data_IF_901599510257
#
_entry.id   IF_901599510257
#
_cell.length_a   1.000
_cell.length_b   1.000
_cell.length_c   1.000
_cell.angle_alpha   90.00
_cell.angle_beta   90.00
_cell.angle_gamma   90.00
#
_symmetry.space_group_name_H-M   'P 1'
#
loop_
_entity.id
_entity.type
_entity.pdbx_description
1 polymer ?
#
# COMPACT_ATOMS: atom_id res chain seq x y z
N UNK A 1 1.41 -0.25 7.46
CA UNK A 1 2.30 -0.86 6.78
C UNK A 1 1.26 -1.26 5.35
N UNK A 2 1.10 -0.72 4.26
CA UNK A 2 0.46 -1.06 2.97
C UNK A 2 1.26 -3.03 3.11
N UNK A 3 0.01 -3.44 2.50
CA UNK A 3 0.19 -4.97 1.85
C UNK A 3 -0.48 -5.20 0.95
N UNK A 4 -0.56 -6.10 -0.04
CA UNK A 4 -1.05 -6.23 -1.20
C UNK A 4 -1.85 -7.81 -1.00
N UNK A 5 -2.38 -8.56 0.53
CA UNK A 5 -3.09 -9.45 0.48
C UNK A 5 -4.11 -9.66 -0.42
N UNK A 6 -4.94 -8.32 -0.47
CA UNK A 6 -6.51 -8.50 -1.12
C UNK A 6 -6.05 -8.51 -2.36
N UNK A 7 -4.90 -8.27 -3.30
CA UNK A 7 -4.50 -8.91 -4.56
C UNK A 7 -4.91 -10.05 -4.80
N UNK A 8 -3.95 -11.00 -4.04
CA UNK A 8 -3.90 -12.54 -4.25
C UNK A 8 -4.83 -13.08 -4.34
N UNK A 9 -6.06 -12.74 -3.14
CA UNK A 9 -7.26 -13.15 -3.08
C UNK A 9 -7.88 -12.60 -3.77
N UNK A 10 -8.33 -11.40 -4.64
CA UNK A 10 -8.75 -10.95 -5.63
C UNK A 10 -8.03 -11.86 -7.41
N UNK A 11 -6.97 -12.26 -7.39
CA UNK A 11 -6.29 -13.48 -8.35
C UNK A 11 -7.13 -14.30 -8.35
N UNK A 12 -6.90 -15.09 -7.39
CA UNK A 12 -8.06 -16.44 -6.94
C UNK A 12 -9.43 -16.21 -7.30
N UNK A 13 -9.73 -15.48 -7.09
CA UNK A 13 -11.37 -15.03 -7.25
C UNK A 13 -11.78 -15.21 -8.92
N UNK A 14 -10.41 -14.15 -9.13
CA UNK A 14 -10.48 -14.85 -10.61
C UNK A 14 -9.77 -15.31 -11.79
N UNK A 15 -9.32 -15.96 -11.44
CA UNK A 15 -9.10 -17.29 -11.82
C UNK A 15 -7.47 -16.70 -12.59
N UNK A 16 -6.97 -15.81 -11.99
CA UNK A 16 -5.64 -15.60 -13.01
C UNK A 16 -4.44 -15.65 -11.83
N UNK A 17 -3.43 -15.68 -12.86
CA UNK A 17 -2.09 -16.55 -12.20
C UNK A 17 -1.36 -15.15 -12.73
N UNK A 18 0.06 -15.59 -11.51
CA UNK A 18 0.99 -14.63 -12.08
C UNK A 18 1.81 -14.95 -13.32
N UNK A 19 2.05 -16.13 -14.13
CA UNK A 19 1.91 -16.26 -15.36
C UNK A 19 1.36 -15.67 -16.64
N UNK A 20 0.10 -15.34 -16.52
CA UNK A 20 -1.07 -14.63 -17.23
C UNK A 20 -0.81 -13.41 -17.22
N UNK A 21 -0.24 -13.17 -15.81
CA UNK A 21 0.16 -11.35 -15.56
C UNK A 21 1.09 -10.99 -16.11
N UNK A 22 2.06 -11.48 -16.55
CA UNK A 22 3.56 -11.66 -16.70
C UNK A 22 3.62 -11.97 -18.11
N UNK A 23 2.92 -12.58 -18.70
CA UNK A 23 3.24 -13.12 -20.04
C UNK A 23 1.83 -12.92 -20.95
N UNK A 24 0.58 -13.04 -21.11
CA UNK A 24 -0.49 -12.13 -21.28
C UNK A 24 -0.17 -10.49 -21.04
N UNK A 25 -0.42 -10.12 -20.15
CA UNK A 25 -0.71 -8.75 -19.79
C UNK A 25 0.40 -7.55 -19.32
N UNK A 26 1.37 -8.38 -19.51
CA UNK A 26 2.95 -7.54 -19.98
C UNK A 26 3.09 -6.89 -18.07
N UNK A 27 2.91 -7.40 -17.09
CA UNK A 27 3.07 -7.21 -16.20
C UNK A 27 4.44 -7.91 -15.45
N UNK A 28 5.87 -6.88 -15.07
CA UNK A 28 6.89 -7.31 -14.65
C UNK A 28 7.01 -8.21 -13.80
N UNK A 29 7.53 -9.31 -13.27
CA UNK A 29 7.88 -9.95 -12.24
C UNK A 29 7.94 -9.59 -11.68
N UNK A 30 9.30 -8.78 -11.36
CA UNK A 30 9.72 -7.73 -10.47
C UNK A 30 8.75 -6.67 -9.53
N UNK A 31 7.70 -6.67 -9.99
CA UNK A 31 6.53 -6.18 -9.89
C UNK A 31 6.08 -7.08 -8.96
N UNK A 32 5.38 -8.06 -9.02
CA UNK A 32 5.12 -9.36 -8.31
C UNK A 32 5.87 -9.50 -7.12
N UNK A 33 6.87 -9.59 -7.50
CA UNK A 33 8.08 -9.72 -6.53
C UNK A 33 8.19 -8.73 -5.10
N UNK A 34 7.74 -7.32 -5.52
CA UNK A 34 7.60 -6.54 -4.84
C UNK A 34 6.42 -6.49 -3.46
N UNK A 35 5.39 -6.83 -4.53
CA UNK A 35 4.16 -6.67 -4.20
C UNK A 35 4.40 -8.21 -2.84
N UNK A 36 4.90 -8.95 -3.05
CA UNK A 36 4.87 -10.72 -2.37
C UNK A 36 5.93 -10.03 -0.66
N UNK A 37 6.67 -8.57 -1.06
CA UNK A 37 7.51 -8.51 0.18
C UNK A 37 6.74 -6.64 0.50
N UNK A 38 5.51 -6.59 0.28
CA UNK A 38 5.07 -5.88 0.61
C UNK A 38 5.73 -4.09 0.17
N UNK A 39 6.67 -4.50 -0.98
CA UNK A 39 7.41 -3.11 -1.29
C UNK A 39 6.68 -2.50 -2.42
N UNK A 40 7.21 -0.96 -2.27
CA UNK A 40 6.20 -0.02 -3.52
C UNK A 40 5.87 -0.40 -4.69
N UNK A 41 4.74 0.28 -5.08
CA UNK A 41 4.38 0.00 -6.87
C UNK A 41 3.61 1.33 -7.37
N UNK A 42 4.45 1.72 -8.28
CA UNK A 42 4.07 3.08 -8.71
C UNK A 42 2.13 2.69 -9.23
N UNK A 43 1.91 4.04 -9.04
CA UNK A 43 0.67 4.69 -9.27
C UNK A 43 0.10 4.05 -10.85
N UNK A 44 0.77 4.18 -11.64
CA UNK A 44 0.46 3.67 -13.41
C UNK A 44 0.00 1.91 -13.41
N UNK A 45 1.58 1.80 -12.18
CA UNK A 45 1.04 -0.25 -12.55
C UNK A 45 -0.30 -0.24 -11.80
N UNK A 46 -0.21 0.24 -10.23
CA UNK A 46 -1.85 -0.05 -9.55
C UNK A 46 -2.86 -0.14 -10.49
N UNK A 47 -2.82 1.26 -11.68
CA UNK A 47 -4.11 1.15 -12.35
C UNK A 47 -4.30 -0.04 -13.11
N UNK A 48 -3.13 -0.45 -14.20
CA UNK A 48 -3.51 -1.53 -14.63
C UNK A 48 -3.65 -2.86 -14.39
N UNK A 49 -3.44 -3.10 -12.98
CA UNK A 49 -4.18 -3.97 -12.36
C UNK A 49 -5.55 -3.82 -12.00
N UNK A 50 -5.50 -2.51 -11.60
CA UNK A 50 -6.85 -2.94 -11.34
C UNK A 50 -8.15 -2.95 -12.44
N UNK A 51 -7.70 -2.37 -13.75
CA UNK A 51 -8.20 -2.81 -15.36
C UNK A 51 -8.27 -3.96 -15.21
N UNK A 52 -7.32 -4.80 -15.22
CA UNK A 52 -7.02 -6.01 -15.68
C UNK A 52 -7.90 -6.82 -14.73
N UNK A 53 -7.81 -7.07 -13.60
CA UNK A 53 -8.92 -7.61 -12.45
C UNK A 53 -9.57 -7.26 -12.45
N UNK A 54 -10.23 -6.13 -13.20
CA UNK A 54 -11.57 -5.43 -12.99
C UNK A 54 -11.78 -5.10 -11.76
N UNK A 55 -11.16 -4.44 -10.82
CA UNK A 55 -11.71 -4.70 -9.75
C UNK A 55 -11.23 -2.92 -9.07
N UNK A 56 -11.17 -2.45 -7.81
CA UNK A 56 -11.34 -1.47 -7.15
C UNK A 56 -9.78 -1.49 -6.29
N UNK A 57 -9.12 -0.05 -6.02
CA UNK A 57 -8.10 -0.26 -5.57
C UNK A 57 -7.81 -0.93 -4.31
N UNK A 58 -9.07 -1.08 -3.20
CA UNK A 58 -8.83 -1.77 -2.20
C UNK A 58 -9.03 -3.15 -2.13
N UNK A 59 -9.19 -4.04 -3.51
CA UNK A 59 -9.21 -5.26 -3.69
C UNK A 59 -7.92 -5.40 -4.35
N UNK A 60 -6.95 -4.59 -4.20
CA UNK A 60 -5.18 -4.70 -4.79
C UNK A 60 -4.45 -4.85 -3.21
N UNK A 61 -4.77 -3.67 -2.64
CA UNK A 61 -4.00 -3.20 -1.68
C UNK A 61 -4.71 -2.29 -0.13
N UNK A 62 -4.06 -3.27 0.57
CA UNK A 62 -4.96 -2.44 2.18
C UNK A 62 -3.66 -1.84 2.86
N UNK A 63 -4.33 -0.86 4.02
CA UNK A 63 -3.28 0.12 4.96
C UNK A 63 -3.68 -1.03 6.65
N UNK A 64 -2.57 -1.46 6.88
CA UNK A 64 -2.99 -1.91 8.30
C UNK A 64 -1.72 -1.42 9.40
N UNK A 65 -1.77 -0.75 10.18
CA UNK A 65 -0.80 0.15 11.07
C UNK A 65 -0.42 -1.23 11.67
N UNK A 66 0.63 -1.55 11.80
CA UNK A 66 1.60 -2.30 13.54
C UNK A 66 1.24 -1.85 14.19
N UNK A 67 1.42 -2.55 15.30
CA UNK A 67 1.34 -2.01 16.97
C UNK A 67 2.84 -1.11 16.88
N UNK A 68 3.96 -1.56 16.64
CA UNK A 68 4.96 -0.40 16.30
C UNK A 68 4.78 0.97 15.32
N UNK A 69 3.99 0.71 14.29
CA UNK A 69 3.92 1.82 13.66
C UNK A 69 3.08 2.68 14.69
N UNK A 70 2.00 2.30 15.64
CA UNK A 70 1.46 3.24 15.45
C UNK A 70 1.64 3.69 17.20
N UNK A 71 2.56 3.02 17.93
CA UNK A 71 3.81 3.61 18.65
C UNK A 71 4.58 4.65 18.60
N UNK A 72 5.20 4.65 17.55
CA UNK A 72 5.94 5.14 16.77
C UNK A 72 5.44 6.87 16.65
N UNK A 73 3.94 6.51 15.64
CA UNK A 73 4.01 7.70 15.37
C UNK A 73 2.64 8.63 16.38
N UNK A 74 2.58 7.53 17.23
CA UNK A 74 2.07 8.13 18.37
C UNK A 74 3.18 9.73 19.25
N UNK A 75 4.09 8.75 19.32
CA UNK A 75 5.21 9.68 19.92
C UNK A 75 5.59 10.86 19.29
N UNK A 76 5.96 10.62 17.76
CA UNK A 76 6.44 11.78 16.73
C UNK A 76 5.07 12.69 17.11
N UNK A 77 3.47 12.52 17.39
CA UNK A 77 2.46 13.09 17.43
C UNK A 77 2.49 13.93 18.28
N UNK A 78 2.66 13.59 19.83
CA UNK A 78 3.14 14.20 21.04
C UNK A 78 4.19 15.46 20.82
N UNK A 79 5.02 15.08 20.02
CA UNK A 79 6.71 15.68 19.95
C UNK A 79 6.39 17.05 19.24
N UNK A 80 5.12 17.12 18.06
CA UNK A 80 4.79 17.85 17.33
C UNK A 80 3.49 18.53 18.16
N UNK A 81 3.12 18.45 18.98
CA UNK A 81 1.80 19.02 19.88
C UNK A 81 2.63 19.72 20.78
N UNK A 82 3.99 19.31 21.44
CA UNK A 82 4.44 20.01 22.09
C UNK A 82 5.37 21.17 21.58
N UNK A 83 5.92 20.78 20.44
CA UNK A 83 6.71 22.45 19.31
C UNK A 83 5.48 22.95 19.02
N UNK A 84 4.44 22.37 18.93
CA UNK A 84 3.30 23.60 18.56
C UNK A 84 2.64 24.54 19.64
N UNK A 85 2.52 23.75 21.08
CA UNK A 85 2.56 24.47 22.05
C UNK A 85 3.38 25.53 22.64
N UNK A 86 4.80 25.24 22.48
CA UNK A 86 5.60 26.40 22.37
C UNK A 86 5.87 27.37 21.59
N UNK A 87 5.53 26.88 20.42
CA UNK A 87 5.41 28.18 19.19
C UNK A 87 4.01 29.09 19.22
N UNK A 88 2.94 28.29 20.06
CA UNK A 88 1.62 29.37 20.42
C UNK A 88 1.92 30.12 20.90
N UNK A 89 3.20 29.76 21.84
CA UNK A 89 3.35 31.09 23.14
C UNK A 89 4.29 32.38 22.40
N UNK A 90 5.01 31.89 21.91
CA UNK A 90 5.34 33.39 20.22
C UNK A 90 4.63 33.65 19.57
N UNK A 91 3.49 33.52 19.57
CA UNK A 91 2.70 34.16 18.22
C UNK A 91 1.92 35.36 19.31
N UNK A 92 1.63 36.66 18.39
CA UNK A 92 1.25 37.72 19.30
C UNK A 92 -0.62 37.22 19.12
#
# INVERSE_FOLDING_TARGET
MINYEPFWTTMEKRGLTAYQLIYYWGISSNTLRRMRHNEAISTPTLNELCLILDCSVEDILKFEASKEEQEELALRKQEIVDRKSSHKKNKP
#
